data_IF_505694000644
#
_entry.id   IF_505694000644
#
_cell.length_a   1.000
_cell.length_b   1.000
_cell.length_c   1.000
_cell.angle_alpha   90.00
_cell.angle_beta   90.00
_cell.angle_gamma   90.00
#
_symmetry.space_group_name_H-M   'P 1'
#
loop_
_entity.id
_entity.type
_entity.pdbx_description
1 polymer ?
#
# COMPACT_ATOMS: atom_id res chain seq x y z
N UNK A 1 -6.73 13.20 11.14
CA UNK A 1 -5.60 13.00 9.77
C UNK A 1 -6.86 12.64 8.63
N UNK A 2 -6.49 13.23 7.17
CA UNK A 2 -7.63 12.98 6.13
C UNK A 2 -6.62 12.10 5.36
N UNK A 3 -6.68 11.08 5.20
CA UNK A 3 -6.87 9.92 4.35
C UNK A 3 -7.27 9.85 2.78
N UNK A 4 -6.64 9.53 1.66
CA UNK A 4 -7.44 9.29 0.24
C UNK A 4 -6.43 7.82 0.05
N UNK A 5 -7.74 7.25 -0.67
CA UNK A 5 -7.13 6.08 -1.11
C UNK A 5 -6.84 5.81 -2.73
N UNK A 6 -5.72 5.47 -2.94
CA UNK A 6 -5.75 5.40 -4.75
C UNK A 6 -5.46 3.94 -5.04
N UNK A 7 -6.24 3.67 -5.86
CA UNK A 7 -6.59 2.26 -6.49
C UNK A 7 -5.89 2.39 -7.65
N UNK A 8 -4.48 1.43 -8.05
CA UNK A 8 -3.82 1.47 -9.32
C UNK A 8 -4.53 0.05 -10.12
N UNK A 9 -4.71 0.03 -11.03
CA UNK A 9 -5.36 -1.12 -12.16
C UNK A 9 -5.93 -0.62 -13.02
N UNK A 10 -5.81 -1.20 -14.35
CA UNK A 10 -6.54 -0.73 -15.57
C UNK A 10 -7.96 -1.22 -15.53
N UNK A 11 -7.87 -2.35 -14.66
CA UNK A 11 -9.27 -3.25 -15.01
C UNK A 11 -10.24 -2.92 -14.09
N UNK A 12 -9.65 -1.95 -12.73
CA UNK A 12 -10.43 -1.36 -11.94
C UNK A 12 -11.28 -0.01 -12.93
N UNK A 13 -10.39 0.77 -14.09
CA UNK A 13 -10.98 1.50 -14.82
C UNK A 13 -11.93 0.71 -16.23
N UNK A 14 -12.21 -0.17 -16.48
CA UNK A 14 -12.83 -0.56 -17.46
C UNK A 14 -13.89 -1.37 -17.07
N UNK A 15 -14.09 -1.74 -15.45
CA UNK A 15 -15.15 -1.97 -15.09
C UNK A 15 -15.19 -3.29 -15.51
N UNK A 16 -13.91 -4.33 -15.20
CA UNK A 16 -13.55 -6.14 -15.16
C UNK A 16 -14.22 -6.55 -13.79
N UNK A 17 -13.84 -6.10 -12.83
CA UNK A 17 -13.59 -5.73 -11.18
C UNK A 17 -14.02 -5.28 -10.50
N UNK A 18 -14.82 -5.37 -9.48
CA UNK A 18 -15.64 -4.35 -8.69
C UNK A 18 -14.33 -4.05 -7.42
N UNK A 19 -14.10 -2.79 -7.13
CA UNK A 19 -13.26 -2.08 -6.22
C UNK A 19 -13.42 -2.21 -4.86
N UNK A 20 -13.43 -3.84 -4.69
CA UNK A 20 -13.69 -4.32 -3.24
C UNK A 20 -12.55 -3.99 -2.08
N UNK A 21 -10.98 -3.16 -2.41
CA UNK A 21 -10.45 -3.08 -2.17
C UNK A 21 -10.68 -1.89 -1.56
N UNK A 22 -10.84 -1.03 -2.05
CA UNK A 22 -11.30 0.25 -1.61
C UNK A 22 -12.31 0.29 -0.36
N UNK A 23 -13.07 -0.14 -0.81
CA UNK A 23 -14.49 -0.74 0.39
C UNK A 23 -14.21 -1.04 1.51
N UNK A 24 -12.76 -1.97 1.51
CA UNK A 24 -12.28 -2.86 2.67
C UNK A 24 -12.06 -1.68 3.45
N UNK A 25 -10.91 -0.87 2.87
CA UNK A 25 -9.70 0.49 3.44
C UNK A 25 -10.93 1.12 3.87
N UNK A 26 -11.77 1.39 3.53
CA UNK A 26 -12.43 2.87 3.98
C UNK A 26 -13.01 2.54 5.02
N UNK A 27 -13.91 1.23 5.28
CA UNK A 27 -13.85 0.58 6.58
C UNK A 27 -13.10 0.69 7.91
N UNK A 28 -11.94 0.05 7.51
CA UNK A 28 -11.25 0.04 8.51
C UNK A 28 -10.03 1.40 9.04
N UNK A 29 -10.52 2.35 7.80
CA UNK A 29 -10.31 3.45 8.29
C UNK A 29 -10.94 4.31 9.38
N UNK A 30 -12.11 4.11 8.78
CA UNK A 30 -13.44 4.54 9.56
C UNK A 30 -13.31 3.70 11.31
N UNK A 31 -13.24 2.44 11.33
CA UNK A 31 -12.76 1.88 12.75
C UNK A 31 -11.86 2.34 13.56
N UNK A 32 -10.70 2.91 12.55
CA UNK A 32 -9.55 3.04 13.43
C UNK A 32 -9.53 5.26 14.00
N UNK A 33 -10.62 5.65 13.37
CA UNK A 33 -10.99 7.09 13.06
C UNK A 33 -9.93 7.98 12.22
N UNK A 34 -10.00 7.32 11.16
CA UNK A 34 -9.47 8.38 10.03
C UNK A 34 -10.20 9.00 9.20
N UNK A 35 -10.26 10.29 9.20
CA UNK A 35 -10.77 10.61 8.25
C UNK A 35 -10.54 10.54 6.50
N UNK A 36 -11.78 9.89 5.50
CA UNK A 36 -11.87 9.48 4.39
C UNK A 36 -12.44 10.45 3.38
N UNK A 37 -11.82 11.17 2.83
CA UNK A 37 -12.91 12.17 1.52
C UNK A 37 -12.78 11.82 0.48
N UNK A 38 -11.81 11.03 -0.17
CA UNK A 38 -11.35 10.78 -1.53
C UNK A 38 -11.06 9.12 -2.26
N UNK A 39 -11.75 9.05 -2.91
CA UNK A 39 -11.42 7.84 -3.47
C UNK A 39 -10.74 7.88 -5.32
N UNK A 40 -9.72 7.51 -5.91
CA UNK A 40 -9.34 7.65 -6.92
C UNK A 40 -9.11 5.90 -7.67
N UNK A 41 -9.12 6.02 -8.60
CA UNK A 41 -8.42 4.78 -9.81
C UNK A 41 -8.13 5.77 -10.67
N UNK A 42 -6.77 4.84 -10.91
CA UNK A 42 -6.18 5.39 -11.87
C UNK A 42 -5.22 4.04 -12.91
N UNK A 43 -5.26 3.73 -13.79
CA UNK A 43 -4.27 2.95 -14.53
C UNK A 43 -3.02 2.75 -14.48
N UNK A 44 -2.65 1.98 -14.78
CA UNK A 44 -1.20 1.33 -14.84
C UNK A 44 -0.28 2.43 -15.42
N UNK A 45 -0.33 3.36 -15.43
CA UNK A 45 0.83 4.37 -15.88
C UNK A 45 1.33 5.34 -15.29
N UNK A 46 3.00 5.30 -15.21
CA UNK A 46 3.33 6.25 -14.74
C UNK A 46 3.54 8.04 -14.22
N UNK A 47 3.01 8.20 -15.46
CA UNK A 47 2.94 9.44 -15.51
C UNK A 47 1.32 10.10 -14.59
N UNK A 48 0.42 9.43 -14.94
CA UNK A 48 -1.10 9.58 -14.50
C UNK A 48 -1.05 9.26 -12.80
N UNK A 49 -0.44 8.02 -12.40
CA UNK A 49 0.15 7.56 -11.08
C UNK A 49 0.81 9.00 -10.23
N UNK A 50 1.46 9.82 -10.76
CA UNK A 50 2.24 10.35 -10.26
C UNK A 50 1.74 11.57 -10.33
N UNK A 51 0.61 12.74 -11.34
CA UNK A 51 -0.37 13.18 -11.14
C UNK A 51 -1.39 12.98 -9.68
N UNK A 52 -1.64 11.70 -9.52
CA UNK A 52 -2.58 11.45 -8.93
C UNK A 52 -1.86 11.78 -7.41
N UNK A 53 -0.98 11.23 -7.22
CA UNK A 53 -0.38 11.21 -6.16
C UNK A 53 0.17 12.85 -5.68
N UNK A 54 0.64 13.28 -6.91
CA UNK A 54 0.98 15.20 -6.69
C UNK A 54 -0.73 15.72 -5.72
N UNK A 55 -1.90 15.31 -6.52
CA UNK A 55 -3.05 16.15 -6.33
C UNK A 55 -3.62 15.48 -4.38
N UNK A 56 -3.35 14.12 -4.84
CA UNK A 56 -3.87 13.72 -3.11
C UNK A 56 -2.94 13.93 -2.07
N UNK A 57 -1.61 14.11 -2.61
CA UNK A 57 -0.92 14.90 -1.50
C UNK A 57 -0.99 16.34 -0.84
N UNK A 58 -1.57 17.36 -1.81
CA UNK A 58 -1.84 18.33 -1.68
C UNK A 58 -2.92 18.62 -0.88
N UNK A 59 -3.79 17.75 -0.74
CA UNK A 59 -5.31 17.80 -0.07
C UNK A 59 -5.10 16.23 1.04
N UNK A 60 -4.30 15.37 1.52
CA UNK A 60 -4.37 14.70 2.27
C UNK A 60 -3.39 14.18 2.72
N UNK A 61 -3.17 13.63 4.27
CA UNK A 61 -2.18 13.49 5.11
C UNK A 61 -1.68 12.22 5.10
N UNK A 62 -2.35 11.08 4.83
CA UNK A 62 -2.23 9.76 4.49
C UNK A 62 -2.57 9.38 2.79
N UNK A 63 -1.85 9.02 2.60
CA UNK A 63 -2.43 8.40 1.01
C UNK A 63 -2.27 6.76 1.47
N UNK A 64 -3.37 5.73 0.88
CA UNK A 64 -3.44 4.44 0.76
C UNK A 64 -3.64 4.19 -0.36
N UNK A 65 -2.19 3.84 -1.20
CA UNK A 65 -2.20 2.75 -2.84
C UNK A 65 -2.52 1.34 -2.69
N UNK A 66 -3.38 0.94 -3.50
CA UNK A 66 -3.65 -0.66 -3.53
C UNK A 66 -3.71 -0.82 -4.99
N UNK A 67 -2.44 -2.03 -5.36
CA UNK A 67 -2.06 -2.33 -6.83
C UNK A 67 -0.90 -1.80 -6.84
N UNK A 68 -0.62 -2.67 -8.48
CA UNK A 68 0.75 -2.29 -9.07
C UNK A 68 2.26 -2.65 -8.21
N UNK A 69 2.06 -3.28 -7.18
CA UNK A 69 3.56 -3.85 -6.34
C UNK A 69 3.58 -5.38 -6.72
N UNK A 70 3.25 -6.10 -7.60
CA UNK A 70 3.64 -7.00 -8.44
C UNK A 70 5.07 -7.21 -9.26
N UNK A 71 5.27 -8.22 -9.63
CA UNK A 71 6.72 -8.47 -10.62
C UNK A 71 6.87 -7.83 -11.78
N UNK A 72 5.87 -7.36 -12.50
CA UNK A 72 5.56 -7.00 -13.75
C UNK A 72 6.31 -5.80 -13.91
N UNK A 73 5.78 -5.49 -15.05
CA UNK A 73 6.52 -4.47 -15.93
C UNK A 73 5.71 -2.90 -15.83
N UNK A 74 4.58 -3.28 -15.29
CA UNK A 74 3.16 -2.56 -15.20
C UNK A 74 2.83 -2.39 -13.80
N UNK A 75 3.81 -2.82 -12.87
CA UNK A 75 3.97 -2.53 -11.79
C UNK A 75 4.74 -1.54 -11.05
N UNK A 76 3.88 -0.57 -10.99
CA UNK A 76 5.01 0.80 -11.01
C UNK A 76 4.61 1.96 -9.89
N UNK A 77 3.68 1.01 -9.07
CA UNK A 77 3.69 1.83 -7.66
C UNK A 77 4.33 2.39 -6.93
N UNK A 78 5.37 1.29 -6.79
CA UNK A 78 6.79 1.30 -5.84
C UNK A 78 7.40 2.32 -6.49
N UNK A 79 7.98 2.33 -7.31
CA UNK A 79 8.72 3.17 -8.40
C UNK A 79 8.42 4.56 -8.07
N UNK A 80 6.88 4.85 -8.62
CA UNK A 80 6.84 6.02 -8.65
C UNK A 80 6.23 7.03 -7.20
N UNK A 81 5.95 6.17 -5.83
CA UNK A 81 5.73 6.45 -4.86
C UNK A 81 7.31 6.69 -4.33
N UNK A 82 8.25 5.73 -4.26
CA UNK A 82 9.61 6.24 -4.21
C UNK A 82 10.58 7.35 -4.87
N UNK A 83 10.16 7.74 -5.95
CA UNK A 83 10.37 8.91 -6.69
C UNK A 83 9.86 10.10 -6.19
N UNK A 84 8.66 10.09 -6.06
CA UNK A 84 8.07 11.44 -5.55
C UNK A 84 8.60 11.73 -4.47
N UNK A 85 8.93 10.78 -3.26
CA UNK A 85 9.54 11.30 -2.50
C UNK A 85 11.29 11.37 -2.69
N UNK A 86 11.71 11.41 -3.56
CA UNK A 86 12.71 11.45 -4.14
C UNK A 86 14.35 10.08 -3.31
N UNK A 87 13.38 9.56 -3.39
CA UNK A 87 14.33 8.07 -2.45
C UNK A 87 14.13 7.14 -3.41
N UNK A 88 15.40 6.40 -3.26
CA UNK A 88 15.99 5.18 -4.21
C UNK A 88 15.49 3.69 -3.86
N UNK A 89 15.08 3.24 -4.54
CA UNK A 89 14.77 1.60 -4.28
C UNK A 89 15.83 1.25 -3.87
N UNK A 90 16.40 0.74 -2.57
CA UNK A 90 17.13 -0.47 -1.87
C UNK A 90 16.71 -1.82 -1.96
N UNK A 91 17.80 -2.98 -1.88
CA UNK A 91 17.76 -3.90 -1.31
C UNK A 91 17.37 -4.51 -0.19
N UNK A 92 16.17 -5.03 0.03
CA UNK A 92 15.55 -5.62 1.43
C UNK A 92 15.79 -7.03 1.68
N UNK A 93 16.98 -7.59 2.34
CA UNK A 93 17.03 -8.88 2.63
C UNK A 93 16.05 -9.89 3.07
N UNK A 94 14.91 -9.09 4.56
CA UNK A 94 14.32 -9.97 4.88
C UNK A 94 12.97 -10.26 3.91
N UNK A 95 12.65 -9.19 2.95
CA UNK A 95 11.77 -9.06 1.74
C UNK A 95 11.95 -10.66 0.70
N UNK A 96 13.99 -10.91 0.48
CA UNK A 96 13.84 -11.27 -0.01
C UNK A 96 13.89 -12.81 0.06
N UNK A 97 14.06 -12.77 2.02
CA UNK A 97 13.97 -14.46 1.93
C UNK A 97 12.65 -14.82 2.30
N UNK A 98 11.82 -13.56 2.55
CA UNK A 98 10.28 -14.16 2.61
C UNK A 98 9.89 -14.93 1.16
N UNK A 99 10.47 -13.58 -0.35
CA UNK A 99 10.02 -14.02 -1.40
C UNK A 99 10.40 -15.36 -1.73
N UNK A 100 11.76 -15.86 -1.43
CA UNK A 100 11.96 -17.08 -1.63
C UNK A 100 11.46 -18.32 -0.98
N UNK A 101 11.52 -18.25 0.51
CA UNK A 101 10.72 -19.25 1.22
C UNK A 101 9.10 -19.22 0.80
N UNK A 102 8.83 -18.53 0.10
CA UNK A 102 6.98 -18.46 -0.43
C UNK A 102 7.27 -19.26 -1.36
N UNK A 103 8.25 -18.98 -2.37
CA UNK A 103 8.81 -19.66 -3.94
C UNK A 103 8.75 -20.87 -3.34
N UNK A 104 9.95 -21.46 -2.80
CA UNK A 104 9.75 -22.62 -2.30
C UNK A 104 8.51 -23.38 -1.99
N UNK A 105 8.36 -22.93 -1.19
CA UNK A 105 6.62 -23.87 -0.69
C UNK A 105 5.55 -23.84 -1.80
N UNK A 106 5.28 -23.18 -3.05
CA UNK A 106 5.00 -23.87 -4.31
C UNK A 106 5.79 -24.61 -5.09
N UNK A 107 6.97 -25.41 -4.94
CA UNK A 107 7.77 -26.09 -5.55
C UNK A 107 8.85 -25.06 -6.49
N UNK A 108 9.02 -23.78 -6.23
CA UNK A 108 9.90 -23.00 -7.66
C UNK A 108 11.19 -22.98 -6.73
N UNK A 109 12.35 -23.56 -6.79
CA UNK A 109 13.63 -23.57 -6.23
C UNK A 109 14.36 -21.86 -7.07
N UNK A 110 13.92 -21.37 -7.64
CA UNK A 110 14.62 -20.86 -8.85
C UNK A 110 14.06 -19.30 -9.24
N UNK A 111 14.32 -18.24 -8.42
CA UNK A 111 13.52 -17.10 -8.46
C UNK A 111 14.34 -15.98 -9.43
N UNK A 112 13.18 -15.91 -10.12
CA UNK A 112 13.43 -14.79 -11.61
C UNK A 112 13.95 -13.44 -10.77
N UNK A 113 14.55 -12.86 -12.14
CA UNK A 113 14.82 -11.50 -12.06
C UNK A 113 13.62 -10.64 -11.66
N UNK A 114 12.27 -11.03 -12.20
CA UNK A 114 11.21 -10.16 -12.10
C UNK A 114 10.77 -10.17 -10.22
N UNK A 115 10.93 -11.41 -10.23
CA UNK A 115 10.52 -11.92 -8.60
C UNK A 115 11.49 -11.33 -7.52
N UNK A 116 12.61 -11.14 -7.84
CA UNK A 116 13.83 -10.51 -6.79
C UNK A 116 13.51 -8.89 -6.83
N UNK A 117 12.68 -8.55 -8.12
CA UNK A 117 12.15 -7.01 -7.74
C UNK A 117 11.36 -6.63 -6.39
N UNK A 118 10.61 -7.80 -5.93
CA UNK A 118 10.00 -7.69 -4.95
C UNK A 118 10.62 -7.46 -3.34
N UNK A 119 12.20 -7.57 -3.82
CA UNK A 119 13.07 -7.35 -2.53
C UNK A 119 13.53 -5.94 -2.50
N UNK A 120 12.76 -5.30 -3.74
CA UNK A 120 13.39 -3.77 -3.56
C UNK A 120 12.48 -2.89 -3.04
N UNK A 121 13.02 -2.03 -2.04
CA UNK A 121 12.01 -1.13 -1.38
C UNK A 121 12.52 0.04 -1.59
N UNK A 122 11.37 1.17 -1.29
CA UNK A 122 12.15 2.56 -0.93
C UNK A 122 12.97 2.70 0.36
N UNK A 123 14.10 3.13 0.18
CA UNK A 123 14.83 4.04 0.99
C UNK A 123 14.62 4.24 2.62
N UNK A 124 14.58 3.89 3.88
CA UNK A 124 14.18 4.25 4.66
C UNK A 124 12.64 4.08 4.85
N UNK A 125 12.23 3.05 4.07
CA UNK A 125 10.33 2.91 4.17
C UNK A 125 10.54 1.75 5.42
N UNK A 126 9.25 1.52 5.97
CA UNK A 126 8.80 0.59 7.25
C UNK A 126 8.16 -0.36 5.95
N UNK A 127 8.65 -1.71 6.13
CA UNK A 127 8.54 -2.86 5.24
C UNK A 127 7.70 -3.56 5.88
N UNK A 128 6.49 -3.77 5.47
CA UNK A 128 5.17 -4.82 6.45
C UNK A 128 5.44 -6.32 5.80
N UNK A 129 6.01 -7.51 6.63
CA UNK A 129 5.33 -8.22 5.71
C UNK A 129 4.28 -9.16 5.20
N UNK A 130 4.33 -9.61 4.07
CA UNK A 130 2.98 -10.24 3.52
C UNK A 130 2.57 -11.68 3.77
N UNK A 131 1.56 -11.95 4.88
CA UNK A 131 1.54 -13.03 4.89
C UNK A 131 0.79 -14.25 3.94
N UNK A 132 0.33 -13.36 3.51
CA UNK A 132 -0.68 -14.55 2.21
C UNK A 132 0.05 -14.15 0.84
N UNK A 133 1.21 -13.58 0.55
CA UNK A 133 1.81 -13.23 -1.10
C UNK A 133 2.96 -13.09 -0.69
N UNK A 134 3.37 -12.44 -1.78
CA UNK A 134 4.65 -12.50 -2.23
C UNK A 134 5.38 -10.46 -1.71
N UNK A 135 4.19 -9.70 -2.38
CA UNK A 135 4.52 -8.12 -2.30
C UNK A 135 4.09 -7.93 -0.86
N UNK A 136 5.39 -7.10 -0.63
CA UNK A 136 5.53 -6.33 0.89
C UNK A 136 4.18 -5.32 0.69
N UNK A 137 3.62 -5.00 2.16
CA UNK A 137 3.03 -3.63 2.46
C UNK A 137 4.84 -3.00 2.60
N UNK A 138 4.36 -1.46 2.04
CA UNK A 138 5.28 -0.43 2.11
C UNK A 138 4.67 0.35 2.60
N UNK A 139 5.46 1.17 4.06
CA UNK A 139 4.78 2.82 4.42
C UNK A 139 5.72 3.68 3.91
N UNK A 140 5.75 4.58 3.73
CA UNK A 140 6.64 5.96 3.83
C UNK A 140 6.31 6.92 4.04
N UNK A 141 7.52 8.01 4.81
CA UNK A 141 6.41 8.94 5.33
C UNK A 141 7.87 10.32 5.02
N UNK A 142 7.46 11.33 5.21
CA UNK A 142 8.16 12.81 4.79
C UNK A 142 7.57 13.80 5.26
N UNK A 143 8.26 13.90 6.05
CA UNK A 143 7.17 15.50 7.14
C UNK A 143 6.06 15.26 7.47
N UNK A 144 4.78 15.57 7.78
CA UNK A 144 3.70 15.23 7.68
C UNK A 144 2.89 14.43 6.85
N UNK A 145 3.57 13.90 5.93
CA UNK A 145 3.01 12.95 4.51
C UNK A 145 3.22 11.60 4.69
N UNK A 146 2.10 10.63 4.75
CA UNK A 146 2.58 8.96 4.74
C UNK A 146 1.97 8.62 3.21
N UNK A 147 2.97 7.75 2.41
CA UNK A 147 2.17 6.82 1.71
C UNK A 147 2.05 5.32 2.43
N UNK A 148 1.04 4.38 2.15
CA UNK A 148 0.81 3.04 2.19
C UNK A 148 0.83 2.66 0.99
N UNK A 149 1.53 1.60 0.86
CA UNK A 149 1.47 1.05 -0.40
C UNK A 149 0.99 -0.38 0.03
N UNK A 150 -0.01 -1.20 -0.77
CA UNK A 150 -0.82 -2.32 -0.22
C UNK A 150 -1.04 -3.96 -1.17
N UNK A 151 -0.58 -4.31 -1.36
CA UNK A 151 -1.07 -5.28 -2.37
C UNK A 151 -2.44 -5.60 -3.20
N UNK A 152 -2.61 -6.04 -4.94
CA UNK A 152 -3.94 -5.40 -5.38
C UNK A 152 -4.88 -7.15 -4.93
N UNK A 153 -4.13 -8.20 -4.73
CA UNK A 153 -5.17 -9.28 -4.53
C UNK A 153 -5.87 -9.10 -3.40
N UNK A 154 -7.18 -9.12 -3.36
CA UNK A 154 -7.94 -8.69 -2.23
C UNK A 154 -7.45 -9.72 -0.99
N UNK A 155 -6.98 -10.81 -0.60
CA UNK A 155 -6.65 -11.45 0.30
C UNK A 155 -5.53 -10.99 0.90
N UNK A 156 -4.46 -10.50 -0.20
CA UNK A 156 -3.02 -10.22 0.35
C UNK A 156 -3.20 -8.50 0.91
N UNK A 157 -4.01 -7.67 0.48
CA UNK A 157 -4.37 -6.39 0.94
C UNK A 157 -5.11 -6.39 2.41
N UNK A 158 -5.48 -7.56 2.33
CA UNK A 158 -6.25 -7.51 4.02
C UNK A 158 -5.95 -7.66 4.85
N UNK A 159 -4.71 -8.59 4.49
CA UNK A 159 -3.95 -9.38 5.45
C UNK A 159 -2.74 -8.18 5.91
N UNK A 160 -1.76 -7.65 4.82
CA UNK A 160 -1.18 -6.74 4.88
C UNK A 160 -1.67 -5.14 5.65
N UNK A 161 -2.74 -4.59 5.48
CA UNK A 161 -3.46 -3.87 6.25
C UNK A 161 -3.74 -3.62 7.54
N UNK A 162 -4.09 -5.19 7.99
CA UNK A 162 -4.85 -5.29 9.60
C UNK A 162 -2.94 -5.01 9.74
N UNK A 163 -1.67 -5.67 9.68
CA UNK A 163 -0.60 -5.49 10.10
C UNK A 163 -0.15 -3.79 10.12
N UNK A 164 -0.69 -3.37 8.99
CA UNK A 164 -0.71 -1.58 8.97
C UNK A 164 -1.08 -1.02 9.90
N UNK A 165 -2.63 -1.42 9.74
CA UNK A 165 -3.54 -0.82 11.10
C UNK A 165 -3.12 -0.59 12.48
N UNK A 166 -2.62 -1.85 13.13
CA UNK A 166 -1.77 -1.98 14.59
C UNK A 166 -0.66 -1.02 14.74
N UNK A 167 0.44 -0.85 13.56
CA UNK A 167 1.22 0.24 12.99
C UNK A 167 0.85 1.57 13.21
N UNK A 168 -0.27 1.75 12.84
CA UNK A 168 -0.74 3.31 12.94
C UNK A 168 -1.33 3.58 14.11
N UNK A 169 -2.11 2.63 14.68
CA UNK A 169 -2.69 2.81 16.32
C UNK A 169 -1.93 2.52 16.78
N UNK A 170 -0.60 2.03 17.27
CA UNK A 170 0.55 1.89 18.07
C UNK A 170 1.03 3.86 18.05
N UNK A 171 1.34 3.82 16.99
CA UNK A 171 2.14 5.40 16.68
C UNK A 171 0.97 6.48 17.15
N UNK A 172 -0.38 6.32 16.90
CA UNK A 172 -1.42 7.55 17.12
C UNK A 172 -1.83 7.64 19.15
N UNK A 173 -1.29 5.96 19.29
CA UNK A 173 -1.89 5.61 20.88
C UNK A 173 -0.58 6.20 22.04
N UNK A 174 0.45 7.27 21.15
CA UNK A 174 1.31 8.29 21.76
C UNK A 174 0.98 9.55 21.63
N UNK A 175 -0.09 10.08 20.98
CA UNK A 175 -1.33 10.98 20.99
C UNK A 175 -2.46 10.84 21.64
N UNK A 176 -3.20 10.40 22.52
CA UNK A 176 -4.10 10.32 23.15
C UNK A 176 -5.29 10.75 22.42
N UNK A 177 -6.01 9.75 21.20
CA UNK A 177 -7.31 9.90 20.81
C UNK A 177 -7.86 9.04 21.86
N UNK A 178 -9.29 9.95 22.36
CA UNK A 178 -10.60 9.11 22.83
C UNK A 178 -11.41 8.98 21.62
N UNK A 179 -11.69 8.01 21.37
CA UNK A 179 -12.96 7.85 20.23
C UNK A 179 -13.73 7.47 21.24
N UNK A 180 -14.93 8.28 21.23
CA UNK A 180 -16.29 8.02 22.09
C UNK A 180 -16.95 7.74 20.59
N UNK A 181 -17.69 5.97 20.70
CA UNK A 181 -18.85 6.24 19.55
C UNK A 181 -20.29 6.13 19.86
N UNK A 182 -20.80 7.56 19.97
CA UNK A 182 -22.21 7.42 20.49
C UNK A 182 -22.66 6.59 19.27
N UNK A 183 -23.43 5.98 19.45
CA UNK A 183 -24.45 5.34 18.69
C UNK A 183 -26.14 6.31 19.10
N UNK A 184 -25.98 7.05 18.50
CA UNK A 184 -27.73 7.42 18.57
C UNK A 184 -28.76 6.27 17.82
N UNK A 185 -29.93 5.97 18.98
CA UNK A 185 -30.55 4.85 18.64
C UNK A 185 -31.75 5.54 17.87
#
# INVERSE_FOLDING_TARGET
MVAEIVCVGTELLLGDIVNTNAQHISKELAHIGIDLYYQTVVGDNKERVWNVLDTALKRSDLIIMTGGLGPTKDDLTKEVAASFFGKKLVFHEQTYEHVRKKLESYGINEMTESQKKQALVPEGSLVVTNPAGLAPGIIMAQGDKAIVMLPGPPKEMKAVLAECCHLFINRLSDQVFVSINIKCK
#
